data_IF_801299985591
#
_entry.id   IF_801299985591
#
_cell.length_a   1.000
_cell.length_b   1.000
_cell.length_c   1.000
_cell.angle_alpha   90.00
_cell.angle_beta   90.00
_cell.angle_gamma   90.00
#
_symmetry.space_group_name_H-M   'P 1'
#
loop_
_entity.id
_entity.type
_entity.pdbx_description
1 polymer ?
#
# COMPACT_ATOMS: atom_id res chain seq x y z
N UNK A 1 -11.24 18.29 14.15
CA UNK A 1 -11.29 16.64 13.05
C UNK A 1 -10.22 15.82 12.48
N UNK A 2 -9.54 14.29 13.32
CA UNK A 2 -9.24 13.62 12.81
C UNK A 2 -8.82 13.44 11.34
N UNK A 3 -7.56 13.44 11.19
CA UNK A 3 -7.62 12.59 9.95
C UNK A 3 -5.64 12.59 9.73
N UNK A 4 -5.49 12.40 8.18
CA UNK A 4 -4.06 12.54 8.06
C UNK A 4 -3.14 13.74 8.29
N UNK A 5 -1.93 13.77 8.78
CA UNK A 5 -1.44 15.41 9.67
C UNK A 5 -0.08 15.00 8.50
N UNK A 6 0.32 14.15 7.84
CA UNK A 6 1.48 13.54 7.24
C UNK A 6 1.60 12.01 6.55
N UNK A 7 2.02 12.28 5.44
CA UNK A 7 2.15 11.20 5.13
C UNK A 7 3.89 10.80 4.71
N UNK A 8 4.54 9.50 4.32
CA UNK A 8 5.90 9.31 3.79
C UNK A 8 5.39 7.81 2.77
N UNK A 9 6.02 7.54 1.18
CA UNK A 9 6.20 6.58 0.91
C UNK A 9 7.63 6.31 0.64
N UNK A 10 7.92 5.24 0.33
CA UNK A 10 9.06 4.28 -0.05
C UNK A 10 9.08 3.39 -1.02
N UNK A 11 9.42 3.40 -2.23
CA UNK A 11 9.71 2.84 -3.56
C UNK A 11 10.89 2.22 -3.52
N UNK A 12 11.39 0.81 -3.80
CA UNK A 12 12.68 -0.04 -3.71
C UNK A 12 13.56 0.74 -5.43
N UNK A 13 15.05 1.06 -5.17
CA UNK A 13 15.35 1.54 -6.26
C UNK A 13 15.47 0.68 -7.31
N UNK A 14 15.31 -0.35 -7.10
CA UNK A 14 15.37 -1.17 -8.53
C UNK A 14 14.03 -1.85 -8.70
N UNK A 15 14.05 -2.17 -10.24
CA UNK A 15 13.00 -2.75 -11.04
C UNK A 15 12.96 -3.76 -12.30
N UNK A 16 12.30 -4.52 -11.41
CA UNK A 16 12.57 -6.18 -13.40
C UNK A 16 11.40 -5.53 -14.35
N UNK A 17 11.60 -5.14 -15.51
CA UNK A 17 10.60 -5.07 -16.33
C UNK A 17 9.79 -6.83 -16.78
N UNK A 18 8.45 -6.96 -16.83
CA UNK A 18 7.65 -7.94 -17.32
C UNK A 18 8.53 -8.64 -18.44
N UNK A 19 8.61 -7.97 -19.65
CA UNK A 19 9.66 -8.89 -20.99
C UNK A 19 10.96 -9.66 -20.63
N UNK A 20 11.64 -8.89 -19.22
CA UNK A 20 12.46 -10.07 -18.84
C UNK A 20 12.52 -11.05 -17.81
N UNK A 21 11.19 -10.75 -17.15
CA UNK A 21 11.09 -12.34 -16.46
C UNK A 21 10.49 -13.26 -17.65
N UNK A 22 9.32 -12.76 -18.70
CA UNK A 22 8.94 -13.77 -19.46
C UNK A 22 10.16 -14.29 -20.51
N UNK A 23 10.93 -13.49 -20.81
CA UNK A 23 12.15 -14.25 -21.50
C UNK A 23 12.78 -15.42 -20.88
N UNK A 24 13.14 -15.51 -19.69
CA UNK A 24 13.34 -16.57 -18.80
C UNK A 24 12.75 -17.97 -18.96
N UNK A 25 11.44 -17.90 -18.80
CA UNK A 25 9.90 -18.59 -19.06
C UNK A 25 9.41 -18.60 -20.63
N UNK A 26 10.44 -18.53 -21.56
CA UNK A 26 10.09 -18.63 -23.20
C UNK A 26 8.76 -18.28 -23.09
N UNK A 27 7.80 -17.33 -22.20
CA UNK A 27 6.89 -16.92 -22.43
C UNK A 27 6.75 -15.52 -23.54
N UNK A 28 5.69 -14.83 -23.87
CA UNK A 28 5.67 -13.77 -24.43
C UNK A 28 5.11 -12.45 -23.31
N UNK A 29 6.13 -11.91 -22.81
CA UNK A 29 6.32 -10.62 -22.52
C UNK A 29 5.41 -9.33 -22.88
N UNK A 30 5.08 -9.51 -24.02
CA UNK A 30 4.03 -8.60 -23.98
C UNK A 30 2.47 -8.62 -24.17
N UNK A 31 2.25 -9.81 -24.29
CA UNK A 31 0.94 -10.65 -23.42
C UNK A 31 0.50 -10.53 -22.13
N UNK A 32 1.86 -10.89 -21.28
CA UNK A 32 1.93 -10.76 -20.05
C UNK A 32 1.56 -9.59 -19.40
N UNK A 33 2.45 -8.54 -20.13
CA UNK A 33 2.40 -7.25 -20.09
C UNK A 33 0.76 -6.47 -20.36
N UNK A 34 0.24 -7.08 -21.56
CA UNK A 34 -0.54 -6.68 -21.88
C UNK A 34 -2.16 -6.96 -20.87
N UNK A 35 -1.92 -8.38 -20.42
CA UNK A 35 -2.85 -9.43 -19.94
C UNK A 35 -2.99 -8.79 -18.36
N UNK A 36 -1.55 -8.28 -17.94
CA UNK A 36 -1.74 -8.10 -16.21
C UNK A 36 -2.01 -6.42 -16.33
N UNK A 37 -1.75 -5.35 -17.28
CA UNK A 37 -1.34 -4.08 -17.60
C UNK A 37 -0.19 -3.68 -16.53
N UNK A 38 0.67 -4.70 -16.39
CA UNK A 38 1.83 -4.66 -15.47
C UNK A 38 3.01 -4.33 -16.19
N UNK A 39 3.93 -3.55 -16.33
CA UNK A 39 5.30 -3.34 -17.49
C UNK A 39 6.30 -3.69 -16.68
N UNK A 40 6.50 -2.91 -15.41
CA UNK A 40 7.14 -3.80 -14.74
C UNK A 40 6.95 -3.50 -13.49
N UNK A 41 8.04 -4.14 -12.41
CA UNK A 41 7.27 -4.25 -10.57
C UNK A 41 9.08 -3.71 -9.82
N UNK A 42 8.90 -2.89 -8.69
CA UNK A 42 10.12 -2.95 -7.77
C UNK A 42 10.39 -4.05 -7.39
N UNK A 43 11.71 -4.49 -7.26
CA UNK A 43 12.17 -5.06 -6.70
C UNK A 43 13.21 -4.83 -5.44
N UNK A 44 13.17 -5.34 -4.18
CA UNK A 44 13.99 -4.57 -3.07
C UNK A 44 15.30 -5.17 -3.39
N UNK A 45 16.32 -4.80 -3.29
CA UNK A 45 17.92 -4.32 -3.11
C UNK A 45 18.27 -5.57 -2.05
N UNK A 46 18.87 -6.25 -1.54
CA UNK A 46 19.46 -7.23 -0.96
C UNK A 46 19.42 -6.88 0.55
N UNK A 47 19.22 -6.01 0.75
CA UNK A 47 19.63 -5.02 2.40
C UNK A 47 18.30 -4.02 2.55
N UNK A 48 17.31 -4.69 1.74
CA UNK A 48 15.71 -4.13 1.92
C UNK A 48 14.61 -5.19 2.18
N UNK A 49 13.91 -4.70 2.92
CA UNK A 49 13.14 -5.64 3.17
C UNK A 49 11.63 -4.65 4.05
N UNK A 50 10.39 -5.20 5.09
CA UNK A 50 9.45 -4.75 4.86
C UNK A 50 9.68 -3.56 6.08
N UNK A 51 10.53 -4.08 7.57
CA UNK A 51 11.06 -3.44 8.14
C UNK A 51 11.83 -1.72 7.78
N UNK A 52 13.24 -1.94 6.77
CA UNK A 52 13.74 -0.80 6.05
C UNK A 52 12.90 -0.20 5.42
N UNK A 53 12.11 -0.25 4.68
CA UNK A 53 11.01 -0.05 3.66
C UNK A 53 9.79 1.25 4.77
N UNK A 54 9.21 0.22 5.99
CA UNK A 54 8.59 1.03 6.48
C UNK A 54 9.29 2.01 7.55
N UNK A 55 10.41 1.81 7.72
CA UNK A 55 11.40 3.41 8.49
C UNK A 55 11.47 4.46 7.34
N UNK A 56 11.68 3.85 6.05
CA UNK A 56 12.26 4.89 5.18
C UNK A 56 10.64 5.73 5.34
N UNK A 57 9.46 4.97 4.69
CA UNK A 57 8.34 5.11 4.55
C UNK A 57 8.03 6.79 5.98
N UNK A 58 8.48 6.08 6.78
CA UNK A 58 8.12 6.57 8.23
C UNK A 58 8.65 7.76 8.59
N UNK A 59 10.22 7.89 8.37
CA UNK A 59 11.27 8.95 8.30
C UNK A 59 10.59 10.22 7.53
N UNK A 60 10.53 9.44 6.36
CA UNK A 60 9.67 10.63 5.31
C UNK A 60 8.38 11.54 5.97
N UNK A 61 7.32 11.03 6.09
CA UNK A 61 6.19 11.01 6.82
C UNK A 61 6.73 12.29 7.86
N UNK A 62 7.62 12.13 9.34
CA UNK A 62 7.69 12.73 10.36
C UNK A 62 8.82 13.80 9.73
N UNK A 63 9.75 13.80 8.67
CA UNK A 63 10.37 14.51 8.24
C UNK A 63 9.10 15.91 7.88
N UNK A 64 8.11 15.58 6.90
CA UNK A 64 7.03 16.47 6.40
C UNK A 64 6.45 17.45 7.41
N UNK A 65 5.99 16.25 8.42
CA UNK A 65 5.38 17.10 9.89
C UNK A 65 6.09 17.66 10.44
N UNK A 66 7.58 17.99 10.63
CA UNK A 66 8.37 18.44 11.47
C UNK A 66 7.97 17.81 12.71
N UNK A 67 7.80 16.31 12.97
CA UNK A 67 7.34 15.95 14.25
C UNK A 67 8.47 14.71 14.60
N UNK A 68 8.65 14.90 15.76
CA UNK A 68 9.76 13.90 16.69
C UNK A 68 9.23 12.82 17.17
N UNK A 69 9.29 11.59 17.14
CA UNK A 69 9.39 10.23 17.78
C UNK A 69 8.57 10.36 19.43
N UNK A 70 8.98 11.72 20.18
CA UNK A 70 8.00 11.70 21.39
C UNK A 70 6.54 11.71 21.84
N UNK A 71 6.33 12.62 20.22
CA UNK A 71 5.09 12.84 19.60
C UNK A 71 3.68 11.52 19.40
N UNK A 72 4.65 10.41 19.03
CA UNK A 72 4.44 9.22 18.94
C UNK A 72 3.40 8.62 19.63
N UNK A 73 2.52 8.16 19.90
CA UNK A 73 1.67 7.25 21.10
C UNK A 73 1.36 5.98 20.49
N UNK A 74 1.46 5.73 18.87
CA UNK A 74 0.81 4.53 18.32
C UNK A 74 1.86 4.18 17.59
N UNK A 75 1.84 2.68 16.91
CA UNK A 75 2.36 2.61 15.63
C UNK A 75 1.83 0.91 15.32
N UNK A 76 1.27 0.68 14.24
CA UNK A 76 0.38 0.10 13.79
C UNK A 76 1.08 -0.33 12.19
N UNK A 77 1.96 -1.54 12.32
CA UNK A 77 2.19 -2.14 10.62
C UNK A 77 1.48 -3.02 10.10
N UNK A 78 1.01 -3.01 9.01
CA UNK A 78 0.20 -3.99 8.21
C UNK A 78 1.03 -4.59 7.10
N UNK A 79 1.19 -5.72 6.99
CA UNK A 79 1.89 -6.46 6.18
C UNK A 79 1.19 -8.42 5.94
N UNK A 80 1.61 -8.38 4.95
CA UNK A 80 1.21 -9.54 4.79
C UNK A 80 3.00 -10.61 4.46
N UNK A 81 3.92 -9.75 4.90
CA UNK A 81 5.37 -10.45 4.09
C UNK A 81 6.50 -9.99 5.40
N UNK A 82 6.05 -9.72 6.78
CA UNK A 82 6.76 -9.63 8.19
C UNK A 82 7.32 -10.68 7.83
N UNK A 83 9.27 -9.89 8.30
CA UNK A 83 10.53 -10.76 8.60
C UNK A 83 9.79 -11.82 9.37
N UNK A 84 9.89 -11.62 10.22
CA UNK A 84 9.58 -12.32 11.58
C UNK A 84 8.53 -12.71 11.42
N UNK A 85 7.80 -14.24 12.45
CA UNK A 85 6.82 -14.84 12.78
C UNK A 85 6.31 -14.14 14.08
N UNK A 86 7.58 -13.83 15.26
CA UNK A 86 6.82 -13.31 16.56
C UNK A 86 7.30 -12.28 16.84
N UNK A 87 8.64 -11.44 16.37
CA UNK A 87 9.25 -10.24 16.22
C UNK A 87 8.38 -9.00 15.79
N UNK A 88 7.64 -8.33 16.66
CA UNK A 88 7.01 -7.28 15.49
C UNK A 88 8.04 -6.29 14.86
N UNK A 89 7.60 -5.62 13.31
CA UNK A 89 8.07 -4.70 12.55
C UNK A 89 8.09 -3.40 13.58
N UNK A 90 6.50 -2.98 13.67
CA UNK A 90 6.31 -2.16 14.64
C UNK A 90 7.16 -1.67 15.86
N UNK A 91 7.96 -2.27 16.29
CA UNK A 91 8.52 -2.15 17.32
C UNK A 91 10.34 -1.60 17.02
N UNK A 92 10.74 -2.08 15.93
CA UNK A 92 11.53 -1.41 15.04
C UNK A 92 11.64 0.07 14.57
N UNK A 93 10.70 -0.50 13.70
CA UNK A 93 10.19 0.92 13.95
C UNK A 93 10.04 2.09 14.30
N UNK A 94 9.45 2.16 15.86
CA UNK A 94 9.20 2.96 16.57
C UNK A 94 11.05 3.28 17.34
N UNK A 95 11.66 2.12 17.40
CA UNK A 95 13.16 2.76 17.67
C UNK A 95 13.99 3.37 16.62
N UNK A 96 13.58 2.75 15.46
CA UNK A 96 14.40 3.45 14.67
C UNK A 96 14.02 5.20 14.25
N UNK A 97 12.70 5.80 14.87
CA UNK A 97 12.59 6.74 14.79
C UNK A 97 12.50 7.79 16.20
N UNK A 98 12.96 6.94 16.93
CA UNK A 98 13.31 7.02 18.56
C UNK A 98 12.27 7.61 19.27
N UNK A 99 10.67 6.68 18.65
CA UNK A 99 9.67 7.15 19.09
C UNK A 99 9.69 6.24 20.74
N UNK A 100 10.40 5.11 20.97
CA UNK A 100 10.34 4.76 22.43
C UNK A 100 10.50 5.06 23.51
N UNK A 101 10.70 4.54 24.77
CA UNK A 101 9.36 3.59 24.79
C UNK A 101 8.34 3.73 25.62
N UNK A 102 7.40 5.49 25.24
CA UNK A 102 6.02 5.36 25.72
C UNK A 102 5.31 5.43 24.83
N UNK A 103 5.09 4.07 23.87
CA UNK A 103 3.99 4.39 23.07
C UNK A 103 3.38 2.54 22.86
N UNK A 104 2.24 2.61 22.38
CA UNK A 104 1.81 0.86 21.72
C UNK A 104 2.28 0.84 20.52
N UNK A 105 2.36 -0.38 20.24
CA UNK A 105 2.65 -1.15 19.03
C UNK A 105 2.50 -2.47 19.04
N UNK A 106 1.94 -2.27 17.19
CA UNK A 106 1.36 -3.95 17.20
C UNK A 106 1.54 -4.20 15.55
N UNK A 107 1.64 -5.24 15.17
CA UNK A 107 1.58 -5.73 13.58
C UNK A 107 0.07 -6.59 13.23
N UNK A 108 -0.49 -5.83 12.03
CA UNK A 108 -1.78 -6.19 11.84
C UNK A 108 -1.50 -7.86 10.67
N UNK A 109 -1.77 -8.31 9.98
CA UNK A 109 -2.44 -9.10 9.18
C UNK A 109 -3.83 -8.92 8.85
N UNK A 110 -3.88 -8.67 7.45
CA UNK A 110 -5.12 -9.17 6.78
C UNK A 110 -5.03 -8.47 5.01
N UNK A 111 -3.96 -9.64 5.06
CA UNK A 111 -3.79 -9.21 3.53
C UNK A 111 -3.02 -7.92 3.03
N UNK A 112 -3.45 -7.60 1.79
CA UNK A 112 -3.62 -6.45 0.99
C UNK A 112 -4.01 -4.74 1.67
N UNK A 113 -5.18 -5.17 2.94
CA UNK A 113 -5.53 -4.34 3.27
C UNK A 113 -5.30 -4.00 4.94
N UNK A 114 -4.20 -5.22 5.48
CA UNK A 114 -3.40 -4.61 6.95
C UNK A 114 -3.34 -3.24 7.30
N UNK A 115 -2.70 -2.85 6.45
CA UNK A 115 -2.05 -1.20 6.33
C UNK A 115 -3.34 -0.14 6.54
N UNK A 116 -4.29 -0.49 5.91
CA UNK A 116 -5.70 0.76 6.29
C UNK A 116 -6.56 0.12 7.10
N UNK A 117 -6.22 -1.00 8.09
CA UNK A 117 -6.92 -1.09 9.56
C UNK A 117 -6.35 -0.54 10.93
N UNK A 118 -4.81 -0.89 10.24
CA UNK A 118 -3.91 0.26 11.19
C UNK A 118 -4.53 1.83 11.14
N UNK A 119 -4.79 2.57 9.63
CA UNK A 119 -5.55 3.57 9.81
C UNK A 119 -6.78 3.72 10.85
N UNK A 120 -7.52 3.00 11.29
CA UNK A 120 -8.80 2.94 11.84
C UNK A 120 -8.69 2.63 13.14
N UNK A 121 -7.61 1.74 13.27
CA UNK A 121 -7.33 1.64 14.61
C UNK A 121 -6.25 3.44 14.92
N UNK A 122 -5.49 3.49 14.63
CA UNK A 122 -5.12 5.02 14.75
C UNK A 122 -5.72 6.36 14.67
N UNK A 123 -6.97 6.36 13.86
CA UNK A 123 -8.05 7.36 14.35
C UNK A 123 -9.05 7.41 15.41
N UNK A 124 -9.43 5.87 15.72
CA UNK A 124 -10.18 5.36 17.24
C UNK A 124 -9.04 5.91 18.33
N UNK A 125 -7.80 5.70 18.53
CA UNK A 125 -7.00 6.24 19.32
C UNK A 125 -6.83 7.80 19.73
N UNK A 126 -6.56 8.37 18.85
CA UNK A 126 -6.28 9.46 18.50
C UNK A 126 -7.78 10.38 18.71
N UNK A 127 -8.91 10.20 17.84
CA UNK A 127 -10.50 10.66 18.15
C UNK A 127 -10.91 10.35 19.74
N UNK A 128 -10.13 9.00 20.71
CA UNK A 128 -10.06 9.09 21.97
C UNK A 128 -9.72 10.12 23.10
N UNK A 129 -8.21 11.00 22.34
CA UNK A 129 -7.31 11.37 23.18
C UNK A 129 -6.30 10.26 23.98
N UNK A 130 -6.52 9.12 23.50
CA UNK A 130 -5.19 7.94 23.67
C UNK A 130 -3.76 8.39 23.18
N UNK A 131 -3.61 9.10 22.14
CA UNK A 131 -2.24 9.24 21.84
C UNK A 131 -2.91 10.48 21.08
N UNK A 132 -1.97 11.31 20.99
CA UNK A 132 -1.25 12.89 20.14
C UNK A 132 -1.50 12.26 18.78
N UNK A 133 -0.70 11.26 18.27
CA UNK A 133 -0.65 10.91 16.41
C UNK A 133 -0.29 9.27 16.67
N UNK A 134 -0.80 8.79 16.15
CA UNK A 134 -0.70 7.13 15.77
C UNK A 134 0.02 7.28 14.34
N UNK A 135 1.10 6.52 14.11
CA UNK A 135 1.35 6.02 12.53
C UNK A 135 0.71 4.84 11.92
N UNK A 136 -0.26 4.78 11.22
CA UNK A 136 -0.11 3.62 9.96
C UNK A 136 0.85 3.28 8.97
N UNK A 137 1.23 2.13 9.27
CA UNK A 137 1.93 1.55 8.01
C UNK A 137 1.54 0.32 7.28
N UNK A 138 1.49 0.69 5.88
CA UNK A 138 1.14 -0.26 4.43
C UNK A 138 2.61 -0.62 3.66
N UNK A 139 2.97 -2.09 3.95
CA UNK A 139 4.13 -2.38 3.58
C UNK A 139 3.94 -3.49 2.94
N UNK A 140 5.19 -3.99 2.17
CA UNK A 140 4.91 -5.71 1.62
C UNK A 140 6.10 -5.35 0.55
N UNK A 141 6.89 -7.14 0.74
CA UNK A 141 8.06 -7.44 -0.06
C UNK A 141 7.71 -8.65 -0.89
N UNK A 142 6.15 -9.05 -1.49
CA UNK A 142 5.63 -9.83 -1.16
C UNK A 142 6.33 -10.67 -3.10
N UNK A 143 6.37 -11.65 -3.01
CA UNK A 143 6.63 -12.78 -4.71
C UNK A 143 6.23 -13.43 -4.79
N UNK A 144 5.94 -13.52 -5.99
CA UNK A 144 5.36 -14.67 -6.51
C UNK A 144 6.46 -16.09 -7.05
N UNK A 145 6.01 -17.32 -6.93
CA UNK A 145 7.00 -18.69 -6.94
C UNK A 145 7.67 -18.30 -8.57
N UNK A 146 8.60 -18.59 -8.79
CA UNK A 146 9.51 -18.18 -10.51
C UNK A 146 8.42 -19.32 -11.43
N UNK A 147 7.97 -18.28 -12.30
CA UNK A 147 7.25 -19.11 -13.04
C UNK A 147 5.83 -18.94 -12.75
N UNK A 148 4.94 -18.83 -11.99
CA UNK A 148 4.08 -18.49 -11.48
C UNK A 148 3.33 -16.69 -11.93
N UNK A 149 2.20 -16.67 -12.23
CA UNK A 149 1.34 -15.68 -12.74
C UNK A 149 1.88 -14.44 -11.85
N UNK A 150 1.86 -14.48 -10.42
CA UNK A 150 2.31 -13.98 -9.34
C UNK A 150 3.57 -13.36 -9.24
N UNK A 151 4.83 -13.62 -10.46
CA UNK A 151 5.36 -13.41 -10.54
C UNK A 151 5.95 -12.28 -11.14
N UNK A 152 5.04 -12.07 -12.02
CA UNK A 152 4.87 -10.60 -13.04
C UNK A 152 4.45 -9.23 -12.12
N UNK A 153 3.65 -9.54 -11.02
CA UNK A 153 3.11 -8.36 -10.52
C UNK A 153 3.87 -8.32 -8.99
N UNK A 154 3.83 -9.37 -8.25
CA UNK A 154 4.05 -8.91 -7.01
C UNK A 154 5.46 -8.29 -6.50
N UNK A 155 5.31 -7.42 -6.25
CA UNK A 155 6.41 -6.39 -6.10
C UNK A 155 6.49 -6.02 -4.53
N UNK A 156 7.55 -4.72 -4.05
CA UNK A 156 7.95 -4.28 -2.95
C UNK A 156 7.76 -2.50 -2.56
N UNK A 157 7.02 -2.18 -1.50
CA UNK A 157 7.00 -0.99 -1.36
C UNK A 157 5.82 -0.46 -0.94
N UNK A 158 6.09 0.97 -0.07
CA UNK A 158 5.38 0.68 0.83
C UNK A 158 4.96 2.66 1.54
N UNK A 159 4.16 2.64 2.16
CA UNK A 159 3.66 3.84 2.94
C UNK A 159 3.83 4.32 4.04
N UNK A 160 3.59 5.41 5.20
CA UNK A 160 3.44 5.54 6.45
C UNK A 160 2.21 6.54 6.38
N UNK A 161 1.16 6.77 7.40
CA UNK A 161 0.38 7.90 7.25
C UNK A 161 0.09 8.18 8.91
N UNK A 162 0.84 9.69 9.21
CA UNK A 162 0.84 9.73 10.61
C UNK A 162 -0.72 10.65 10.91
N UNK A 163 -1.56 9.85 11.50
CA UNK A 163 -3.19 10.03 12.24
C UNK A 163 -3.15 11.08 13.15
N UNK A 164 -3.64 12.04 13.25
CA UNK A 164 -3.92 12.96 14.48
C UNK A 164 -4.67 14.21 14.22
N UNK A 165 -5.31 14.66 15.33
CA UNK A 165 -5.86 16.13 15.19
C UNK A 165 -5.35 17.78 14.62
N UNK A 166 -4.50 17.58 14.73
CA UNK A 166 -3.57 18.61 14.28
C UNK A 166 -2.73 18.96 13.27
N UNK A 167 -2.72 20.01 12.67
CA UNK A 167 -2.48 20.64 11.40
C UNK A 167 -2.34 19.30 10.22
N UNK A 168 -3.70 18.71 10.39
CA UNK A 168 -4.25 17.89 9.39
C UNK A 168 -4.63 17.99 8.03
N UNK A 169 -3.76 17.19 6.95
CA UNK A 169 -3.64 17.65 5.77
C UNK A 169 -4.67 17.58 4.97
N UNK A 170 -5.43 16.27 5.14
CA UNK A 170 -6.77 15.91 4.57
C UNK A 170 -7.17 15.37 5.71
N UNK A 171 -8.65 15.73 6.57
CA UNK A 171 -9.63 15.10 7.05
C UNK A 171 -10.16 13.57 7.06
N UNK A 172 -10.39 12.79 7.57
CA UNK A 172 -11.24 11.64 7.10
C UNK A 172 -12.59 11.94 7.56
N UNK A 173 -13.41 11.92 6.83
CA UNK A 173 -14.36 12.42 7.14
C UNK A 173 -15.42 11.40 7.71
N UNK A 174 -15.72 10.10 6.44
CA UNK A 174 -15.93 9.08 7.01
C UNK A 174 -15.06 7.98 6.53
N UNK A 175 -15.50 6.89 7.33
CA UNK A 175 -14.52 5.37 7.10
C UNK A 175 -15.68 4.38 7.39
N UNK A 176 -15.21 3.25 6.87
CA UNK A 176 -16.34 1.83 7.08
C UNK A 176 -15.43 0.39 6.39
N UNK A 177 -16.08 -0.34 6.38
CA UNK A 177 -15.40 -1.92 5.99
C UNK A 177 -16.93 -2.54 5.63
N UNK A 178 -16.51 -3.48 4.76
CA UNK A 178 -16.99 -4.57 4.45
C UNK A 178 -16.24 -6.11 4.46
N UNK A 179 -16.35 -6.94 5.53
CA UNK A 179 -15.77 -8.06 5.36
C UNK A 179 -16.63 -9.53 5.28
N UNK A 180 -16.16 -10.14 4.84
CA UNK A 180 -17.14 -11.64 4.71
C UNK A 180 -15.64 -12.50 4.77
N UNK A 181 -16.00 -13.83 4.76
CA UNK A 181 -15.13 -15.24 3.97
C UNK A 181 -14.61 -15.53 2.67
N UNK A 182 -13.47 -15.57 2.19
CA UNK A 182 -13.22 -16.31 0.94
C UNK A 182 -11.96 -16.81 0.80
N UNK A 183 -11.82 -17.73 0.08
CA UNK A 183 -10.81 -18.71 -0.14
C UNK A 183 -9.60 -18.30 -0.87
N UNK A 184 -10.13 -17.18 -1.29
CA UNK A 184 -9.03 -16.45 -2.70
C UNK A 184 -7.62 -16.86 -2.82
N UNK A 185 -6.87 -16.11 -1.63
CA UNK A 185 -5.57 -16.32 -1.55
C UNK A 185 -5.13 -16.02 -0.12
N UNK A 186 -3.95 -17.04 -0.01
CA UNK A 186 -3.29 -17.21 1.09
C UNK A 186 -1.85 -18.31 1.19
N UNK A 187 -1.25 -18.03 2.07
CA UNK A 187 0.06 -18.86 2.81
C UNK A 187 -0.19 -19.33 3.87
N UNK A 188 -0.16 -20.87 3.92
CA UNK A 188 0.15 -21.78 5.21
C UNK A 188 1.86 -21.11 5.77
N UNK A 189 1.77 -21.10 6.98
CA UNK A 189 2.87 -21.10 7.94
C UNK A 189 4.26 -22.12 7.17
N UNK A 190 5.30 -22.41 6.94
CA UNK A 190 6.03 -23.00 6.58
C UNK A 190 6.21 -22.50 4.79
N UNK A 191 5.27 -22.34 3.96
CA UNK A 191 5.07 -22.12 2.84
C UNK A 191 5.94 -20.61 2.47
N UNK A 192 6.67 -20.98 1.24
CA UNK A 192 7.86 -19.73 0.94
C UNK A 192 6.87 -18.76 -0.15
N UNK A 193 5.70 -19.16 -0.68
CA UNK A 193 4.97 -18.35 -1.36
C UNK A 193 3.45 -18.81 -1.44
N UNK A 194 2.85 -17.26 -1.88
CA UNK A 194 1.23 -17.80 -1.66
C UNK A 194 0.53 -18.46 -2.86
N UNK A 195 -0.58 -19.12 -2.38
CA UNK A 195 -1.65 -19.61 -3.35
C UNK A 195 -2.34 -19.06 -3.29
N UNK A 196 -3.64 -18.99 -3.97
CA UNK A 196 -4.29 -18.27 -5.00
C UNK A 196 -5.24 -19.10 -5.56
N UNK A 197 -6.76 -19.07 -5.54
CA UNK A 197 -8.09 -19.81 -5.68
C UNK A 197 -8.55 -19.31 -7.04
N UNK A 198 -7.98 -19.59 -8.09
CA UNK A 198 -8.14 -18.59 -9.71
C UNK A 198 -9.57 -17.81 -9.91
N UNK A 199 -10.36 -19.03 -9.47
CA UNK A 199 -12.16 -18.24 -9.81
C UNK A 199 -12.37 -17.68 -8.89
N UNK A 200 -11.88 -17.63 -7.59
CA UNK A 200 -12.52 -16.57 -6.39
C UNK A 200 -11.74 -15.65 -6.27
N UNK A 201 -10.42 -15.24 -6.89
CA UNK A 201 -10.08 -13.73 -6.62
C UNK A 201 -10.82 -12.83 -7.28
N UNK A 202 -10.95 -12.92 -8.55
CA UNK A 202 -12.19 -11.51 -9.58
C UNK A 202 -13.26 -10.98 -8.46
N UNK A 203 -14.67 -12.06 -9.25
CA UNK A 203 -15.53 -11.46 -9.30
C UNK A 203 -16.12 -11.43 -7.43
N UNK A 204 -16.10 -13.10 -6.83
CA UNK A 204 -16.48 -13.09 -5.68
C UNK A 204 -15.75 -12.28 -4.68
N UNK A 205 -14.82 -12.23 -4.94
CA UNK A 205 -13.99 -11.32 -3.77
C UNK A 205 -13.30 -10.16 -3.80
N UNK A 206 -12.24 -9.56 -5.02
CA UNK A 206 -12.18 -8.48 -5.53
C UNK A 206 -13.36 -7.36 -5.31
N UNK A 207 -14.01 -7.77 -6.59
CA UNK A 207 -15.10 -6.98 -7.29
C UNK A 207 -16.14 -6.26 -6.25
N UNK A 208 -16.10 -7.75 -5.59
CA UNK A 208 -17.40 -7.62 -5.10
C UNK A 208 -17.42 -6.69 -3.54
N UNK A 209 -16.11 -7.38 -3.14
CA UNK A 209 -15.55 -6.67 -1.75
C UNK A 209 -15.26 -4.56 -2.01
N UNK A 210 -14.23 -4.51 -3.09
CA UNK A 210 -14.62 -2.63 -3.29
C UNK A 210 -15.89 -2.58 -3.77
N UNK A 211 -16.61 -3.39 -4.81
CA UNK A 211 -17.96 -2.54 -5.03
C UNK A 211 -18.90 -2.14 -4.12
N UNK A 212 -18.88 -2.89 -3.27
CA UNK A 212 -19.83 -2.94 -1.81
C UNK A 212 -19.30 -1.78 -0.77
N UNK A 213 -18.09 -1.88 -0.50
CA UNK A 213 -16.98 -0.68 -0.02
C UNK A 213 -17.44 0.70 -0.48
N UNK A 214 -17.48 0.41 -1.47
CA UNK A 214 -17.45 1.98 -2.12
C UNK A 214 -18.54 2.31 -2.50
N UNK A 215 -19.57 1.69 -2.43
CA UNK A 215 -21.01 2.32 -2.55
C UNK A 215 -21.45 2.80 -1.28
N UNK A 216 -20.78 1.55 0.14
CA UNK A 216 -21.33 2.17 1.75
C UNK A 216 -20.65 3.22 1.90
N UNK A 217 -19.15 3.47 1.63
CA UNK A 217 -18.98 4.94 1.93
C UNK A 217 -18.97 6.00 1.17
N UNK A 218 -20.15 6.10 0.14
CA UNK A 218 -20.24 7.29 -0.66
C UNK A 218 -21.73 7.01 0.08
N UNK A 219 -22.48 6.13 0.02
CA UNK A 219 -23.84 6.70 0.99
C UNK A 219 -23.78 6.88 2.31
N UNK A 220 -22.66 6.84 3.22
CA UNK A 220 -22.51 7.22 4.32
C UNK A 220 -22.53 8.84 4.35
N UNK A 221 -21.49 9.19 3.38
CA UNK A 221 -21.14 10.35 2.92
C UNK A 221 -22.36 11.52 1.80
N UNK A 222 -23.36 10.92 1.81
CA UNK A 222 -24.07 11.51 0.68
C UNK A 222 -23.71 11.91 -0.29
N UNK A 223 -22.88 11.31 -1.09
CA UNK A 223 -21.86 11.50 -2.01
C UNK A 223 -21.84 10.55 -3.49
N UNK A 224 -21.53 11.09 -4.51
CA UNK A 224 -21.67 10.39 -5.87
C UNK A 224 -20.24 10.50 -6.22
N UNK A 225 -20.27 9.84 -7.19
CA UNK A 225 -18.90 9.80 -7.71
C UNK A 225 -18.14 11.16 -8.64
N UNK A 226 -19.25 11.46 -9.12
CA UNK A 226 -18.63 12.99 -9.45
C UNK A 226 -18.07 14.49 -8.21
N UNK A 227 -18.32 14.11 -6.81
CA UNK A 227 -18.00 14.67 -5.83
C UNK A 227 -16.39 14.81 -5.58
N UNK A 228 -15.49 13.96 -6.26
CA UNK A 228 -14.72 13.04 -5.78
C UNK A 228 -13.42 14.00 -6.73
N UNK A 229 -12.68 14.50 -6.41
CA UNK A 229 -11.26 14.97 -7.50
C UNK A 229 -10.72 13.49 -7.86
N UNK A 230 -10.09 12.62 -7.20
CA UNK A 230 -9.54 11.29 -6.93
C UNK A 230 -10.44 10.24 -6.32
N UNK A 231 -9.73 9.10 -6.87
CA UNK A 231 -10.17 7.70 -6.50
C UNK A 231 -8.72 6.91 -6.24
N UNK A 232 -8.30 6.13 -5.82
CA UNK A 232 -7.92 4.87 -5.05
C UNK A 232 -8.35 3.71 -4.50
N UNK A 233 -7.98 2.62 -5.24
CA UNK A 233 -8.41 1.43 -4.80
C UNK A 233 -7.23 0.44 -4.85
N UNK A 234 -7.25 -0.81 -4.06
CA UNK A 234 -6.34 -1.98 -4.23
C UNK A 234 -6.01 -2.23 -5.48
N UNK A 235 -4.61 -2.66 -6.05
CA UNK A 235 -4.34 -2.49 -7.43
C UNK A 235 -3.57 -3.98 -7.31
N UNK A 236 -4.39 -5.15 -7.48
CA UNK A 236 -3.57 -6.66 -7.26
C UNK A 236 -3.04 -6.76 -8.83
N UNK A 237 -3.21 -5.67 -9.97
CA UNK A 237 -2.59 -5.84 -10.97
C UNK A 237 -3.48 -4.56 -12.04
N UNK A 238 -3.07 -3.88 -12.65
CA UNK A 238 -3.22 -2.85 -13.64
C UNK A 238 -4.72 -2.75 -13.88
N UNK A 239 -5.40 -3.88 -14.07
CA UNK A 239 -6.85 -3.87 -14.81
C UNK A 239 -7.77 -3.27 -13.58
N UNK A 240 -7.40 -4.24 -12.86
CA UNK A 240 -8.60 -4.33 -11.47
C UNK A 240 -9.18 -3.04 -10.65
N UNK A 241 -8.56 -2.36 -10.86
CA UNK A 241 -8.49 -0.75 -9.85
C UNK A 241 -9.27 -0.07 -11.41
N UNK A 242 -9.01 -0.65 -12.81
CA UNK A 242 -9.81 0.59 -13.48
C UNK A 242 -10.91 -0.35 -13.76
N UNK A 243 -11.29 -1.31 -13.40
CA UNK A 243 -12.13 -1.91 -13.88
C UNK A 243 -13.23 -1.28 -12.93
N UNK A 244 -12.66 -1.54 -11.51
CA UNK A 244 -13.54 -1.07 -10.28
C UNK A 244 -14.10 0.10 -10.18
N UNK A 245 -13.20 1.25 -10.93
CA UNK A 245 -13.11 2.51 -10.84
C UNK A 245 -14.43 3.04 -11.89
N UNK A 246 -14.38 2.31 -13.28
CA UNK A 246 -15.50 2.62 -13.90
C UNK A 246 -16.91 1.93 -13.76
N UNK A 247 -16.70 0.96 -12.83
CA UNK A 247 -18.28 -0.13 -12.27
C UNK A 247 -18.49 1.04 -11.26
N UNK A 248 -17.78 1.69 -10.56
CA UNK A 248 -18.43 2.95 -9.54
C UNK A 248 -18.86 3.97 -9.85
N UNK A 249 -18.67 4.16 -11.30
CA UNK A 249 -18.99 5.47 -11.89
C UNK A 249 -17.89 6.42 -12.51
N UNK A 250 -16.69 6.42 -11.78
CA UNK A 250 -15.27 7.13 -12.08
C UNK A 250 -14.87 7.21 -13.01
N UNK A 251 -14.15 8.37 -14.01
CA UNK A 251 -13.79 8.56 -15.32
C UNK A 251 -12.21 8.55 -15.08
N UNK A 252 -11.27 8.33 -15.64
CA UNK A 252 -9.90 8.19 -15.81
C UNK A 252 -9.28 9.13 -15.38
N UNK A 253 -9.52 10.38 -15.23
CA UNK A 253 -8.76 11.77 -14.65
C UNK A 253 -8.75 11.44 -13.04
N UNK A 254 -9.79 10.98 -12.93
CA UNK A 254 -9.72 10.59 -10.86
C UNK A 254 -8.95 9.58 -10.45
N UNK A 255 -8.96 8.39 -11.49
CA UNK A 255 -7.96 6.90 -10.56
C UNK A 255 -6.81 7.23 -11.26
N UNK A 256 -6.21 7.99 -12.13
CA UNK A 256 -5.39 7.72 -13.25
C UNK A 256 -4.19 7.87 -11.86
N UNK A 257 -4.03 8.70 -11.38
CA UNK A 257 -2.69 9.54 -10.43
C UNK A 257 -2.46 8.09 -9.48
N UNK A 258 -3.36 7.70 -8.69
CA UNK A 258 -3.40 6.56 -8.47
C UNK A 258 -3.42 5.23 -8.27
N UNK A 259 -3.06 5.06 -9.70
CA UNK A 259 -2.53 3.37 -10.49
C UNK A 259 -0.99 3.83 -11.04
N UNK A 260 -1.05 3.19 -9.49
CA UNK A 260 0.99 2.88 -9.74
C UNK A 260 1.16 1.67 -10.26
N UNK A 261 0.50 0.35 -10.47
CA UNK A 261 0.67 -0.96 -10.50
C UNK A 261 1.49 -1.21 -11.84
N UNK A 262 0.73 -0.56 -12.75
CA UNK A 262 1.25 -0.72 -14.22
C UNK A 262 3.08 -0.32 -14.44
N UNK A 263 3.65 0.69 -13.31
CA UNK A 263 4.68 1.19 -13.64
C UNK A 263 5.94 0.19 -12.21
N UNK A 264 4.95 -0.24 -11.04
CA UNK A 264 5.90 -0.68 -9.93
C UNK A 264 5.16 -1.79 -9.59
N UNK A 265 4.22 -2.48 -10.35
CA UNK A 265 4.04 -3.95 -9.58
C UNK A 265 2.65 -3.59 -8.84
N UNK A 266 2.02 -4.86 -8.13
CA UNK A 266 1.51 -4.82 -6.59
C UNK A 266 2.23 -4.73 -5.65
N UNK A 267 2.36 -3.53 -4.90
CA UNK A 267 2.75 -3.61 -3.50
C UNK A 267 2.14 -4.38 -2.36
N UNK A 268 0.78 -4.74 -2.49
CA UNK A 268 0.26 -5.76 -1.65
C UNK A 268 -0.53 -4.89 -0.73
N UNK A 269 -0.18 -4.70 0.95
CA UNK A 269 -0.46 -3.48 1.81
C UNK A 269 -0.36 -2.12 1.43
N UNK A 270 0.80 -1.92 1.01
CA UNK A 270 1.61 -0.79 0.11
C UNK A 270 0.52 0.10 -0.71
N UNK A 271 0.09 -0.89 -1.72
CA UNK A 271 -0.75 -0.38 -2.89
C UNK A 271 -1.61 0.53 -2.69
N UNK A 272 -2.73 0.93 -1.47
CA UNK A 272 -3.26 1.64 -1.51
C UNK A 272 -2.43 3.33 -1.03
N UNK A 273 -1.73 2.56 0.10
CA UNK A 273 -0.69 4.08 0.98
C UNK A 273 0.03 5.04 -0.21
N UNK A 274 0.82 4.00 -1.57
CA UNK A 274 1.50 4.53 -2.42
C UNK A 274 0.27 5.34 -3.36
N UNK A 275 -0.50 5.11 -3.65
CA UNK A 275 -1.69 5.64 -4.54
C UNK A 275 -1.97 6.84 -3.92
N UNK A 276 -2.59 6.43 -3.10
CA UNK A 276 -3.07 7.42 -1.57
C UNK A 276 -1.84 9.17 -1.67
N UNK A 277 -0.49 8.52 -1.70
CA UNK A 277 0.87 9.20 -1.28
C UNK A 277 0.90 10.04 -2.50
N UNK A 278 0.64 9.37 -4.03
CA UNK A 278 0.89 10.25 -4.86
C UNK A 278 -0.31 10.88 -5.63
N UNK A 279 -1.23 10.95 -5.12
CA UNK A 279 -2.27 11.90 -4.95
C UNK A 279 -1.95 12.81 -4.33
N UNK A 280 -1.91 12.73 -2.59
CA UNK A 280 -1.22 13.76 -2.00
C UNK A 280 0.01 14.79 -2.52
N UNK A 281 1.10 14.43 -2.94
CA UNK A 281 1.90 14.84 -3.53
C UNK A 281 1.29 16.08 -4.81
N UNK A 282 0.08 15.75 -5.45
CA UNK A 282 -0.42 16.75 -6.65
C UNK A 282 -1.77 17.79 -5.41
N UNK A 283 -2.47 17.18 -4.59
CA UNK A 283 -3.68 17.28 -4.43
C UNK A 283 -3.69 18.97 -3.86
N UNK A 284 -4.60 19.58 -4.25
CA UNK A 284 -4.97 21.29 -3.74
C UNK A 284 -6.12 21.36 -2.12
N UNK A 285 -6.07 22.16 -1.84
CA UNK A 285 -7.18 21.99 -0.65
C UNK A 285 -8.39 22.18 -1.38
N UNK A 286 -9.55 21.69 -0.41
CA UNK A 286 -10.91 21.11 -1.11
C UNK A 286 -11.07 19.90 -1.56
N UNK A 287 -9.72 19.56 -2.53
CA UNK A 287 -9.95 18.21 -3.03
C UNK A 287 -10.26 17.05 -2.35
N UNK A 288 -11.27 16.44 -2.94
CA UNK A 288 -11.67 15.40 -2.11
C UNK A 288 -11.37 13.86 -2.88
N UNK A 289 -11.28 12.87 -2.00
CA UNK A 289 -10.45 11.49 -2.55
C UNK A 289 -11.54 10.61 -1.62
N UNK A 290 -11.19 9.32 -3.09
CA UNK A 290 -11.93 8.06 -1.99
C UNK A 290 -10.85 6.95 -2.27
N UNK A 291 -10.73 6.77 -1.13
CA UNK A 291 -9.33 5.70 -1.08
C UNK A 291 -9.80 4.13 -0.58
N UNK A 292 -9.90 3.22 -1.43
CA UNK A 292 -10.74 2.02 -1.35
C UNK A 292 -9.65 0.80 -0.88
N UNK A 293 -9.65 0.37 0.05
CA UNK A 293 -8.32 -0.84 -0.13
C UNK A 293 -9.23 -2.23 0.14
N UNK A 294 -8.21 -3.64 -0.29
CA UNK A 294 -9.03 -4.75 -0.30
C UNK A 294 -7.81 -5.84 0.09
N UNK A 295 -8.18 -6.56 1.05
CA UNK A 295 -7.52 -7.50 1.09
C UNK A 295 -7.93 -9.01 1.41
N UNK A 296 -7.27 -9.99 0.58
CA UNK A 296 -8.02 -11.39 0.34
C UNK A 296 -8.16 -12.05 1.59
N UNK A 297 -8.98 -13.34 1.89
CA UNK A 297 -9.42 -13.35 2.27
C UNK A 297 -11.39 -13.41 3.12
N UNK A 298 -11.67 -12.51 3.03
CA UNK A 298 -11.81 -11.22 2.17
C UNK A 298 -12.31 -9.82 3.16
N UNK A 299 -11.87 -8.81 2.69
CA UNK A 299 -12.16 -7.51 3.65
C UNK A 299 -11.80 -6.43 2.98
N UNK A 300 -12.46 -5.29 2.49
CA UNK A 300 -12.47 -3.63 2.07
C UNK A 300 -13.03 -2.86 3.24
N UNK A 301 -11.58 -1.91 3.08
CA UNK A 301 -11.68 -0.70 3.69
C UNK A 301 -12.10 0.62 2.88
N UNK A 302 -12.79 1.52 3.25
CA UNK A 302 -13.08 2.89 2.44
C UNK A 302 -12.91 4.36 3.59
N UNK A 303 -12.43 5.05 2.79
CA UNK A 303 -12.30 6.27 3.54
C UNK A 303 -12.91 7.36 2.82
N UNK A 304 -13.47 8.46 2.79
CA UNK A 304 -14.07 9.92 2.33
C UNK A 304 -12.87 10.81 3.26
N UNK A 305 -12.33 11.27 1.94
CA UNK A 305 -11.61 12.00 2.63
C UNK A 305 -11.12 13.58 1.98
N UNK A 306 -11.14 15.04 2.89
CA UNK A 306 -10.95 15.97 2.45
C UNK A 306 -9.52 16.92 2.90
N UNK A 307 -9.11 16.98 1.20
CA UNK A 307 -7.86 17.93 1.60
C UNK A 307 -7.86 19.05 2.18
N UNK A 308 -7.12 19.70 3.49
CA UNK A 308 -7.26 20.75 3.63
C UNK A 308 -5.97 22.13 3.62
N UNK A 309 -6.19 23.55 3.84
CA UNK A 309 -5.56 24.08 3.29
C UNK A 309 -3.82 23.70 4.31
N UNK A 310 -4.00 23.11 5.14
CA UNK A 310 -2.81 22.63 5.99
C UNK A 310 -1.86 21.92 4.74
N UNK A 311 -2.09 21.01 4.00
CA UNK A 311 -1.38 20.55 2.68
C UNK A 311 -0.38 21.58 1.78
N UNK A 312 -0.40 23.01 2.00
CA UNK A 312 0.05 23.99 1.16
C UNK A 312 1.79 24.40 1.76
N UNK A 313 1.66 23.72 2.86
CA UNK A 313 2.53 23.90 4.42
C UNK A 313 3.61 22.88 4.13
N UNK A 314 3.32 22.26 3.87
CA UNK A 314 4.01 20.57 3.72
C UNK A 314 5.30 21.11 2.77
N UNK A 315 5.97 20.41 2.77
CA UNK A 315 7.37 20.39 1.84
C UNK A 315 6.84 18.50 1.74
N UNK A 316 6.59 18.80 -0.52
CA UNK A 316 5.92 17.51 -1.31
C UNK A 316 7.29 17.28 -1.96
N UNK A 317 8.58 17.76 -1.84
CA UNK A 317 9.76 18.21 -3.15
C UNK A 317 10.07 16.76 -3.46
N UNK A 318 9.94 15.65 -2.55
CA UNK A 318 9.94 14.35 -2.59
C UNK A 318 9.03 13.64 -2.83
N UNK A 319 8.72 13.34 -4.16
CA UNK A 319 7.31 12.69 -4.80
C UNK A 319 7.18 11.30 -5.00
N UNK A 320 6.05 10.38 -4.89
CA UNK A 320 6.28 8.74 -5.61
C UNK A 320 6.63 9.14 -6.71
N UNK A 321 6.46 10.08 -7.82
CA UNK A 321 7.13 10.14 -9.04
C UNK A 321 8.48 10.18 -9.27
N UNK A 322 9.23 11.16 -8.50
CA UNK A 322 10.48 10.99 -8.12
C UNK A 322 11.09 9.79 -7.71
N UNK A 323 10.56 9.39 -7.05
CA UNK A 323 10.82 7.96 -6.88
C UNK A 323 11.28 6.75 -7.65
N UNK A 324 9.38 6.70 -8.73
CA UNK A 324 9.60 5.80 -9.92
C UNK A 324 10.48 6.26 -10.63
N UNK A 325 11.09 7.54 -10.69
CA UNK A 325 11.80 7.97 -12.18
C UNK A 325 12.96 7.47 -11.64
N UNK A 326 13.16 7.40 -10.52
CA UNK A 326 14.77 7.19 -10.22
C UNK A 326 15.27 5.30 -10.02
N UNK A 327 14.28 4.76 -10.56
CA UNK A 327 14.00 3.11 -10.56
C UNK A 327 15.43 2.54 -11.77
N UNK A 328 15.80 2.08 -11.31
CA UNK A 328 17.30 1.27 -12.01
C UNK A 328 16.50 0.03 -13.10
N UNK A 329 16.90 -0.27 -13.60
CA UNK A 329 16.36 -1.38 -14.18
C UNK A 329 17.32 -3.21 -14.12
N UNK A 330 17.06 -3.92 -13.52
CA UNK A 330 17.75 -4.97 -13.45
C UNK A 330 17.47 -6.66 -13.99
N UNK A 331 18.43 -7.38 -14.55
CA UNK A 331 18.32 -8.91 -15.12
C UNK A 331 17.59 -9.61 -13.86
N UNK A 332 16.95 -10.56 -14.73
CA UNK A 332 16.42 -11.81 -14.24
C UNK A 332 17.82 -12.07 -12.89
N UNK A 333 18.79 -12.38 -13.72
CA UNK A 333 19.74 -13.39 -12.52
C UNK A 333 20.01 -12.51 -10.99
N UNK A 334 19.91 -11.10 -11.37
CA UNK A 334 20.19 -10.06 -10.31
C UNK A 334 18.93 -10.28 -9.53
N UNK A 335 17.60 -10.02 -10.07
CA UNK A 335 16.11 -10.03 -9.62
C UNK A 335 15.94 -11.59 -8.75
N UNK A 336 17.02 -12.56 -9.50
CA UNK A 336 16.49 -13.87 -8.77
C UNK A 336 17.42 -13.95 -7.53
N UNK A 337 18.68 -13.62 -7.10
CA UNK A 337 19.93 -13.15 -6.43
C UNK A 337 19.17 -12.71 -5.71
N UNK A 338 18.90 -11.09 -5.60
CA UNK A 338 18.33 -10.41 -4.69
C UNK A 338 17.02 -11.04 -3.81
N UNK A 339 15.86 -11.86 -4.64
CA UNK A 339 14.98 -12.66 -3.93
C UNK A 339 15.29 -13.83 -3.29
N UNK A 340 16.13 -14.56 -3.15
CA UNK A 340 16.84 -15.73 -2.76
C UNK A 340 16.22 -16.68 -3.50
N UNK A 341 16.03 -16.78 -4.79
CA UNK A 341 15.23 -17.32 -5.80
C UNK A 341 16.59 -18.64 -6.22
N UNK A 342 17.55 -18.50 -6.02
CA UNK A 342 19.27 -18.82 -6.81
C UNK A 342 19.19 -20.19 -5.50
N UNK A 343 19.48 -21.59 -5.73
CA UNK A 343 19.99 -22.21 -4.33
C UNK A 343 21.59 -22.42 -4.73
N UNK A 344 21.70 -21.38 -3.62
CA UNK A 344 23.26 -21.20 -3.66
C UNK A 344 24.10 -22.20 -3.44
N UNK A 345 23.63 -23.68 -2.63
CA UNK A 345 24.64 -24.31 -1.52
C UNK A 345 24.59 -24.41 -0.70
N UNK A 346 25.10 -25.01 0.17
CA UNK A 346 25.11 -24.61 2.21
C UNK A 346 26.98 -24.40 1.60
N UNK A 347 26.86 -22.77 1.63
CA UNK A 347 28.07 -22.09 1.26
C UNK A 347 27.88 -21.71 3.02
N UNK A 348 29.18 -22.63 3.46
CA UNK A 348 29.50 -22.81 5.07
C UNK A 348 30.25 -21.36 5.75
#
# INVERSE_FOLDING_TARGET
>A
MSGIVSYGAYIPRHKIETGEIASVWGADGSAWAKNLNVYSKSVPGPDEDVITIAVEATRLAMKRAKIDGTKIGAIYTGSESHPYAVKPTSTIVAEAIRATPNLTAADFEFACKAGTAAIQTCLGMVGNNQVENGIAIGVDTSQGAPGDALEYSASAGGGAMIIGDKNVIATINHTTSYTTDTPDFWRREGQKYPRHGGRFTGKPAFFKHVMMCGKMIMDMAGSKPEDYDYVVTHQPNGKFPIRAAKSLGFKEEQYKTGLLTPRIGNTYSGAVFLGLAAILDIAKPGDRILAIAYGSGAGSDGFDLTVTDEITKMDRSETVEDMISRMEIINYATYAKYRGKLNMGDSK
#
